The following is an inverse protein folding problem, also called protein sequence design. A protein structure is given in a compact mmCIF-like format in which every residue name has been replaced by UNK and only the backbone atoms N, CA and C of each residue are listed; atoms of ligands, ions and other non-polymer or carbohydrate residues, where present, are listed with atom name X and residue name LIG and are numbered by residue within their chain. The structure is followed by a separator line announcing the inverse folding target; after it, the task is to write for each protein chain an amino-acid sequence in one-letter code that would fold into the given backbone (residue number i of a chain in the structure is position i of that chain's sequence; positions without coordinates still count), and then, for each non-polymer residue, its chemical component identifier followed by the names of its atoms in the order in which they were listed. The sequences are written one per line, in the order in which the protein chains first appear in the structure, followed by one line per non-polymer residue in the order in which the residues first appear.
data_IF_555254039585
#
_entry.id   IF_555254039585
#
_cell.length_a   1.000
_cell.length_b   1.000
_cell.length_c   1.000
_cell.angle_alpha   90.00
_cell.angle_beta   90.00
_cell.angle_gamma   90.00
#
_symmetry.space_group_name_H-M   'P 1'
#
loop_
_entity.id
_entity.type
_entity.pdbx_description
1 polymer ?
#
# COMPACT_ATOMS: atom_id res chain seq x y z
N UNK A 1 39.82 13.02 -2.12
CA UNK A 1 39.46 11.55 -3.37
C UNK A 1 37.88 11.91 -3.21
N UNK A 2 36.73 11.88 -3.78
CA UNK A 2 35.55 11.78 -3.80
C UNK A 2 35.62 10.48 -4.67
N UNK A 3 34.28 9.76 -3.60
CA UNK A 3 34.31 8.89 -5.00
C UNK A 3 32.98 8.78 -5.51
N UNK A 4 32.71 9.38 -6.89
CA UNK A 4 32.05 10.04 -7.69
C UNK A 4 31.71 8.85 -8.13
N UNK A 5 30.19 8.45 -7.70
CA UNK A 5 29.18 7.42 -8.36
C UNK A 5 29.59 5.99 -8.41
N UNK A 6 28.99 5.09 -7.15
CA UNK A 6 28.39 4.14 -7.93
C UNK A 6 27.11 4.27 -8.58
N UNK A 7 27.38 4.05 -10.26
CA UNK A 7 26.01 4.71 -11.22
C UNK A 7 25.40 3.35 -10.82
N UNK A 8 24.08 3.92 -10.67
CA UNK A 8 23.32 3.20 -10.04
C UNK A 8 22.81 2.17 -11.48
N UNK A 9 23.17 1.11 -11.97
CA UNK A 9 22.79 0.41 -13.41
C UNK A 9 21.13 0.54 -13.24
N UNK A 10 20.28 1.17 -13.53
CA UNK A 10 18.57 1.01 -13.83
C UNK A 10 18.72 -0.15 -14.51
N UNK A 11 18.09 -1.78 -13.98
CA UNK A 11 18.20 -2.92 -14.66
C UNK A 11 16.91 -3.12 -15.81
N UNK A 12 16.15 -2.17 -15.60
CA UNK A 12 15.14 -2.54 -16.04
C UNK A 12 13.66 -2.27 -15.34
N UNK A 13 12.42 -2.42 -15.25
CA UNK A 13 11.38 -3.01 -14.37
C UNK A 13 11.32 -4.57 -14.18
N UNK A 14 11.83 -4.43 -12.79
CA UNK A 14 12.05 -5.71 -12.04
C UNK A 14 10.88 -7.02 -12.30
N UNK A 15 9.57 -6.38 -12.20
CA UNK A 15 8.13 -7.21 -12.46
C UNK A 15 8.15 -7.37 -13.88
N UNK A 16 8.80 -6.59 -14.82
CA UNK A 16 8.50 -6.66 -16.55
C UNK A 16 8.99 -8.19 -16.80
N UNK A 17 8.95 -9.03 -16.16
CA UNK A 17 8.77 -10.82 -16.69
C UNK A 17 7.70 -11.01 -17.32
N UNK A 18 7.89 -11.73 -18.25
CA UNK A 18 6.55 -12.58 -18.37
C UNK A 18 5.95 -14.02 -17.69
N UNK A 19 7.25 -14.17 -16.96
CA UNK A 19 7.37 -15.46 -16.40
C UNK A 19 7.10 -15.45 -14.51
N UNK A 20 6.66 -13.99 -14.16
CA UNK A 20 6.76 -13.20 -12.88
C UNK A 20 5.67 -14.20 -11.98
N UNK A 21 4.80 -14.67 -12.45
CA UNK A 21 4.06 -15.57 -11.94
C UNK A 21 3.82 -17.09 -12.67
N UNK A 22 4.24 -18.31 -12.32
CA UNK A 22 3.82 -19.36 -13.39
C UNK A 22 3.20 -20.04 -12.51
N UNK A 23 2.30 -20.49 -13.07
CA UNK A 23 1.41 -21.92 -12.15
C UNK A 23 1.16 -23.11 -13.01
N UNK A 24 1.93 -24.09 -12.18
CA UNK A 24 1.68 -25.70 -12.18
C UNK A 24 0.60 -25.83 -12.20
N UNK A 25 -0.37 -26.21 -13.88
CA UNK A 25 -1.59 -26.18 -13.11
C UNK A 25 -1.61 -28.02 -13.04
N UNK A 26 -1.49 -28.85 -12.84
CA UNK A 26 -1.27 -30.21 -12.53
C UNK A 26 -1.21 -30.10 -11.27
N UNK A 27 -0.53 -29.39 -10.22
CA UNK A 27 -0.54 -29.46 -8.95
C UNK A 27 -1.20 -28.04 -8.34
N UNK A 28 -1.68 -27.55 -9.38
CA UNK A 28 -2.59 -26.44 -8.69
C UNK A 28 -1.72 -25.36 -7.86
N UNK A 29 -0.57 -25.03 -8.49
CA UNK A 29 0.26 -24.12 -7.48
C UNK A 29 0.72 -22.60 -8.27
N UNK A 30 0.68 -21.74 -8.03
CA UNK A 30 1.27 -20.54 -8.78
C UNK A 30 2.27 -19.77 -7.86
N UNK A 31 3.59 -19.58 -8.69
CA UNK A 31 5.21 -19.46 -7.74
C UNK A 31 5.33 -18.16 -8.29
N UNK A 32 5.94 -17.39 -8.07
CA UNK A 32 6.97 -16.26 -8.43
C UNK A 32 8.44 -16.77 -8.25
N UNK A 33 9.10 -15.68 -8.86
CA UNK A 33 10.58 -16.01 -9.67
C UNK A 33 11.78 -16.48 -8.03
N UNK A 34 11.14 -16.49 -7.42
CA UNK A 34 11.60 -16.42 -5.88
C UNK A 34 11.46 -17.78 -4.87
N UNK A 35 10.51 -18.41 -5.65
CA UNK A 35 9.88 -19.92 -5.43
C UNK A 35 8.87 -19.61 -4.29
N UNK A 36 8.48 -18.57 -3.92
CA UNK A 36 7.14 -18.34 -3.15
C UNK A 36 5.60 -18.40 -3.53
N UNK A 37 5.30 -19.27 -2.93
CA UNK A 37 3.45 -19.62 -3.13
C UNK A 37 2.81 -18.12 -3.28
N UNK A 38 2.01 -18.24 -4.42
CA UNK A 38 1.09 -16.67 -4.56
C UNK A 38 -0.32 -17.88 -4.61
N UNK A 39 -1.35 -16.83 -4.34
CA UNK A 39 -2.60 -17.42 -4.16
C UNK A 39 -3.52 -16.05 -5.10
N UNK A 40 -4.41 -16.58 -6.02
CA UNK A 40 -4.90 -15.34 -6.42
C UNK A 40 -6.59 -15.87 -6.30
N UNK A 41 -6.79 -14.75 -5.46
CA UNK A 41 -8.28 -14.26 -5.44
C UNK A 41 -9.49 -13.45 -5.77
N UNK A 42 -10.78 -14.38 -6.15
CA UNK A 42 -11.49 -13.35 -6.99
C UNK A 42 -12.06 -11.80 -5.97
N UNK A 43 -12.55 -10.71 -6.67
CA UNK A 43 -13.25 -9.74 -6.16
C UNK A 43 -14.06 -10.10 -5.03
N UNK A 44 -14.86 -11.23 -5.53
CA UNK A 44 -16.20 -11.50 -4.98
C UNK A 44 -15.79 -12.25 -3.65
N UNK A 45 -14.30 -13.21 -3.31
CA UNK A 45 -13.78 -13.67 -2.08
C UNK A 45 -13.66 -12.42 -0.96
N UNK A 46 -12.91 -11.59 -1.87
CA UNK A 46 -12.14 -10.12 -1.21
C UNK A 46 -13.71 -9.43 -0.06
N UNK A 47 -14.79 -9.35 -1.02
CA UNK A 47 -15.86 -8.95 -0.36
C UNK A 47 -16.75 -9.31 0.69
N UNK A 48 -16.74 -10.80 0.08
CA UNK A 48 -17.56 -11.74 1.75
C UNK A 48 -16.15 -11.96 2.41
N UNK A 49 -15.31 -11.81 2.59
CA UNK A 49 -13.54 -11.74 3.57
C UNK A 49 -13.75 -10.48 4.45
N UNK A 50 -14.15 -9.24 3.65
CA UNK A 50 -14.63 -7.93 4.32
C UNK A 50 -15.75 -7.91 4.97
N UNK A 51 -16.90 -8.35 4.50
CA UNK A 51 -18.03 -8.39 5.06
C UNK A 51 -18.37 -9.23 6.23
N UNK A 52 -17.95 -10.63 5.87
CA UNK A 52 -17.71 -11.71 7.42
C UNK A 52 -17.06 -11.04 8.18
N UNK A 53 -15.45 -10.30 8.24
CA UNK A 53 -15.04 -9.80 8.89
C UNK A 53 -15.84 -8.17 9.86
N UNK A 54 -16.58 -7.42 9.05
CA UNK A 54 -17.38 -6.85 9.40
C UNK A 54 -18.20 -7.02 10.62
N UNK A 55 -19.34 -8.36 10.43
CA UNK A 55 -20.24 -9.17 10.70
C UNK A 55 -19.57 -10.04 12.05
N UNK A 56 -18.35 -10.45 11.82
CA UNK A 56 -18.02 -11.21 13.13
C UNK A 56 -17.30 -10.14 14.53
N UNK A 57 -16.48 -9.37 13.51
CA UNK A 57 -16.00 -8.42 15.02
C UNK A 57 -16.29 -6.75 14.91
N UNK A 58 -17.58 -6.72 14.45
CA UNK A 58 -18.31 -5.43 14.76
C UNK A 58 -17.66 -4.61 14.73
N UNK A 59 -17.67 -3.67 15.48
CA UNK A 59 -16.94 -1.90 15.77
C UNK A 59 -15.38 -2.15 15.90
N UNK A 60 -14.70 -3.52 16.23
CA UNK A 60 -13.02 -3.62 15.61
C UNK A 60 -13.05 -3.99 14.70
N UNK A 61 -13.64 -4.11 13.74
CA UNK A 61 -13.32 -4.66 12.35
C UNK A 61 -12.17 -3.80 11.82
N UNK A 62 -12.22 -2.81 12.10
CA UNK A 62 -11.40 -1.75 10.98
C UNK A 62 -10.00 -1.87 11.72
N UNK A 63 -9.51 -2.21 13.57
CA UNK A 63 -8.41 -2.37 14.32
C UNK A 63 -8.11 -3.80 13.59
N UNK A 64 -8.77 -5.15 13.26
CA UNK A 64 -8.80 -6.42 13.39
C UNK A 64 -8.02 -5.92 11.88
N UNK A 65 -8.57 -5.64 11.12
CA UNK A 65 -8.15 -5.21 9.14
C UNK A 65 -6.50 -4.58 9.09
N UNK A 66 -6.37 -3.68 9.46
CA UNK A 66 -5.74 -3.23 9.91
C UNK A 66 -4.35 -3.64 10.31
N UNK A 67 -4.54 -4.63 11.41
CA UNK A 67 -3.22 -5.92 12.31
C UNK A 67 -2.88 -6.44 11.44
N UNK A 68 -3.89 -7.00 10.47
CA UNK A 68 -3.87 -8.11 9.28
C UNK A 68 -2.73 -7.61 7.85
N UNK A 69 -3.47 -6.28 7.17
CA UNK A 69 -2.57 -5.73 7.32
C UNK A 69 -1.42 -5.52 7.48
N UNK A 70 -1.30 -4.76 8.59
CA UNK A 70 0.65 -4.93 8.97
C UNK A 70 1.29 -5.77 8.87
N UNK A 71 0.46 -7.19 9.18
CA UNK A 71 1.37 -8.26 9.41
C UNK A 71 1.98 -9.02 7.54
N UNK A 72 0.63 -8.56 7.02
CA UNK A 72 1.10 -8.67 5.41
C UNK A 72 1.94 -7.88 4.93
N UNK A 73 1.63 -6.81 4.91
CA UNK A 73 2.88 -5.28 4.53
C UNK A 73 4.35 -5.87 4.90
N UNK A 74 4.21 -6.09 6.08
CA UNK A 74 5.76 -6.60 6.97
C UNK A 74 6.05 -7.82 6.04
N UNK A 75 5.48 -9.12 6.02
CA UNK A 75 5.89 -9.96 5.36
C UNK A 75 6.20 -9.67 3.81
N UNK A 76 5.16 -9.12 3.44
CA UNK A 76 5.40 -8.78 1.89
C UNK A 76 7.06 -7.92 2.03
N UNK A 77 7.05 -7.19 1.89
CA UNK A 77 8.23 -6.09 2.35
C UNK A 77 9.36 -6.85 2.27
N UNK A 78 9.60 -7.83 3.69
CA UNK A 78 10.92 -8.80 3.62
C UNK A 78 11.23 -9.52 2.51
N UNK A 79 10.01 -10.08 2.20
CA UNK A 79 10.25 -10.97 0.51
C UNK A 79 11.03 -9.84 -0.59
N UNK A 80 10.01 -9.11 -0.89
CA UNK A 80 10.30 -8.04 -1.63
C UNK A 80 11.78 -7.74 -1.49
N UNK A 81 12.51 -7.33 -0.44
CA UNK A 81 13.58 -7.01 -0.36
C UNK A 81 14.87 -7.84 -0.77
N UNK A 82 14.16 -9.19 -0.15
CA UNK A 82 15.45 -10.20 -0.67
C UNK A 82 15.32 -10.52 -2.09
N UNK A 83 14.03 -10.42 -2.87
CA UNK A 83 13.88 -10.45 -3.98
C UNK A 83 14.68 -9.46 -4.88
N UNK A 84 14.50 -8.04 -4.75
CA UNK A 84 15.05 -6.85 -5.19
C UNK A 84 16.25 -6.84 -4.58
N UNK A 85 17.30 -7.66 -3.39
CA UNK A 85 19.06 -7.53 -3.07
C UNK A 85 18.98 -8.33 -4.40
N UNK A 86 18.63 -9.58 -4.50
CA UNK A 86 18.94 -10.43 -5.42
C UNK A 86 19.20 -10.44 -7.07
N UNK A 87 18.10 -9.03 -7.30
CA UNK A 87 17.92 -8.20 -8.88
C UNK A 87 19.17 -7.16 -8.64
N UNK A 88 19.11 -6.39 -7.65
CA UNK A 88 19.76 -5.18 -7.59
C UNK A 88 21.44 -5.32 -7.39
N UNK A 89 21.56 -6.40 -6.70
CA UNK A 89 22.64 -6.69 -5.50
C UNK A 89 22.51 -5.91 -3.89
N UNK A 90 21.70 -4.79 -3.82
CA UNK A 90 21.47 -4.10 -2.92
C UNK A 90 20.35 -4.28 -2.24
N UNK A 91 20.10 -4.30 -0.85
CA UNK A 91 18.65 -4.15 -0.41
C UNK A 91 17.71 -2.81 -1.16
N UNK A 92 16.97 -3.30 -0.87
CA UNK A 92 15.46 -2.39 -1.24
C UNK A 92 15.58 -1.04 -0.47
N UNK A 93 15.51 -1.22 0.79
CA UNK A 93 15.43 0.27 1.58
C UNK A 93 17.21 0.91 1.30
N UNK A 94 18.22 0.49 0.92
CA UNK A 94 19.14 0.86 0.47
C UNK A 94 19.29 1.80 -0.78
N UNK A 95 18.46 1.33 -1.64
CA UNK A 95 18.18 1.92 -3.42
C UNK A 95 17.93 2.95 -3.24
N UNK A 96 18.57 3.76 -4.34
CA UNK A 96 17.56 5.35 -4.26
C UNK A 96 16.20 5.69 -4.09
N UNK A 97 15.75 6.82 -3.09
CA UNK A 97 14.31 6.72 -3.27
C UNK A 97 13.26 6.42 -4.65
N UNK A 98 13.69 6.65 -5.78
CA UNK A 98 12.79 6.81 -7.12
C UNK A 98 12.48 5.69 -7.38
N UNK A 99 13.81 4.76 -7.40
CA UNK A 99 13.90 3.23 -7.62
C UNK A 99 12.80 2.57 -5.71
N UNK A 100 13.21 2.52 -5.50
CA UNK A 100 12.80 2.06 -4.36
C UNK A 100 10.57 2.50 -4.43
N UNK A 101 10.26 3.56 -4.72
CA UNK A 101 8.98 4.01 -5.33
C UNK A 101 8.50 3.20 -6.28
N UNK A 102 9.18 3.28 -7.52
CA UNK A 102 9.39 2.60 -8.81
C UNK A 102 8.96 1.09 -8.46
N UNK A 103 10.36 0.27 -7.48
CA UNK A 103 10.04 -1.14 -7.31
C UNK A 103 8.57 -1.38 -6.46
N UNK A 104 7.45 -0.70 -5.67
CA UNK A 104 6.74 -0.63 -5.63
C UNK A 104 5.38 -0.46 -5.83
N UNK A 105 5.73 0.61 -7.16
CA UNK A 105 3.98 0.47 -7.53
C UNK A 105 4.31 -0.53 -9.11
N UNK A 106 5.42 -0.91 -9.38
CA UNK A 106 5.13 -1.94 -10.26
C UNK A 106 4.77 -3.59 -9.58
N UNK A 107 5.16 -3.10 -7.90
CA UNK A 107 4.88 -4.53 -7.59
C UNK A 107 3.11 -4.62 -7.15
N UNK A 108 2.36 -3.56 -6.86
CA UNK A 108 1.22 -3.20 -6.94
C UNK A 108 0.34 -3.65 -8.46
N UNK A 109 1.42 -3.01 -9.16
CA UNK A 109 0.59 -3.24 -10.45
C UNK A 109 0.53 -4.84 -11.14
N UNK A 110 1.93 -5.28 -10.70
CA UNK A 110 2.15 -6.88 -10.72
C UNK A 110 1.03 -7.67 -10.39
N UNK A 111 1.16 -7.47 -9.18
CA UNK A 111 0.24 -8.59 -8.02
C UNK A 111 -1.32 -8.09 -7.95
N UNK A 112 -1.95 -7.03 -9.24
CA UNK A 112 -3.18 -6.53 -9.29
C UNK A 112 -3.95 -5.82 -8.48
N UNK A 113 -3.03 -5.19 -7.51
CA UNK A 113 -3.82 -4.18 -6.05
C UNK A 113 -4.06 -2.69 -6.37
N UNK A 114 -3.62 -2.39 -7.86
CA UNK A 114 -4.34 -1.30 -8.50
C UNK A 114 -2.42 -0.28 -8.81
N UNK A 115 -2.82 0.29 -8.91
CA UNK A 115 -1.76 1.74 -9.05
C UNK A 115 -1.69 2.68 -8.42
N UNK A 116 -0.56 2.33 -7.90
CA UNK A 116 0.01 3.11 -6.86
C UNK A 116 0.74 4.45 -7.15
N UNK A 117 0.26 5.68 -6.28
CA UNK A 117 1.09 6.52 -7.00
C UNK A 117 2.15 7.55 -5.50
N UNK A 118 2.95 7.95 -5.18
CA UNK A 118 2.88 8.60 -4.06
C UNK A 118 4.09 10.40 -4.11
N UNK A 119 3.63 11.07 -3.09
CA UNK A 119 4.09 12.09 -3.21
C UNK A 119 4.50 12.28 -2.33
N UNK A 120 5.62 12.54 -1.70
CA UNK A 120 6.90 12.76 -1.02
C UNK A 120 7.39 14.50 -0.73
N UNK A 121 6.71 15.02 -2.00
CA UNK A 121 7.60 16.39 -1.63
C UNK A 121 6.68 17.44 -2.00
N UNK A 122 5.21 17.38 -1.58
CA UNK A 122 4.46 18.11 -1.38
C UNK A 122 3.61 18.20 0.19
N UNK A 123 4.34 17.60 1.16
CA UNK A 123 4.31 17.85 2.60
C UNK A 123 5.20 17.47 3.37
N UNK A 124 5.34 18.08 4.22
CA UNK A 124 7.00 17.95 4.87
C UNK A 124 7.03 16.78 6.07
N UNK A 125 5.72 17.01 6.73
CA UNK A 125 5.12 16.34 7.48
C UNK A 125 4.82 14.91 7.17
N UNK A 126 4.19 14.73 5.99
CA UNK A 126 3.32 13.54 5.75
C UNK A 126 4.10 12.97 3.96
N UNK A 127 3.34 12.14 3.83
CA UNK A 127 3.38 11.12 2.67
C UNK A 127 2.02 10.54 2.45
N UNK A 128 1.90 11.69 0.81
CA UNK A 128 0.87 10.90 0.29
C UNK A 128 1.27 9.64 -0.73
N UNK A 129 -0.25 8.94 -0.63
CA UNK A 129 -0.32 8.21 -1.42
C UNK A 129 -1.66 7.87 -2.07
N UNK A 130 -1.60 7.67 -3.22
CA UNK A 130 -3.04 7.36 -3.88
C UNK A 130 -3.02 5.87 -4.61
N UNK A 131 -4.19 5.54 -4.68
CA UNK A 131 -4.22 4.19 -5.18
C UNK A 131 -5.58 4.26 -6.32
N UNK A 132 -5.24 3.71 -7.57
CA UNK A 132 -6.04 4.16 -8.68
C UNK A 132 -6.49 2.39 -9.05
N UNK A 133 -7.43 2.15 -9.47
CA UNK A 133 -7.86 1.04 -9.71
C UNK A 133 -7.88 -0.12 -8.57
N UNK A 134 -8.15 0.30 -7.41
CA UNK A 134 -8.12 -0.55 -6.25
C UNK A 134 -9.03 -1.58 -6.59
N UNK A 135 -8.31 -2.68 -5.58
CA UNK A 135 -9.20 -4.06 -6.15
C UNK A 135 -10.67 -3.46 -5.06
N UNK A 136 -10.72 -2.91 -3.92
CA UNK A 136 -11.84 -2.62 -3.79
C UNK A 136 -12.91 -1.59 -3.48
N UNK A 137 -12.77 -0.40 -4.28
CA UNK A 137 -13.58 0.73 -4.45
C UNK A 137 -14.64 0.24 -5.56
N UNK A 138 -14.77 -0.49 -6.28
CA UNK A 138 -15.18 -0.60 -7.29
C UNK A 138 -16.44 -1.57 -7.26
N UNK A 139 -16.16 -2.26 -5.62
CA UNK A 139 -16.99 -3.07 -5.29
C UNK A 139 -18.15 -3.40 -4.16
N UNK A 140 -17.74 -1.96 -3.37
CA UNK A 140 -18.56 -1.24 -2.24
C UNK A 140 -19.54 -0.12 -2.98
N UNK A 141 -20.35 -0.72 -2.99
CA UNK A 141 -21.38 0.24 -3.57
C UNK A 141 -21.61 1.49 -2.38
N UNK A 142 -21.65 1.37 -1.33
CA UNK A 142 -21.86 2.67 -0.29
C UNK A 142 -20.98 1.91 1.32
N UNK A 143 -20.19 3.13 1.54
CA UNK A 143 -19.23 3.14 2.66
C UNK A 143 -19.58 4.49 3.34
N UNK A 144 -20.52 4.34 4.31
CA UNK A 144 -20.28 5.98 5.31
C UNK A 144 -19.16 6.36 5.98
N UNK A 145 -18.11 5.58 5.89
CA UNK A 145 -16.71 5.75 6.29
C UNK A 145 -15.36 5.23 5.46
N UNK A 146 -14.23 5.88 5.52
CA UNK A 146 -13.14 5.56 5.03
C UNK A 146 -13.02 3.50 5.08
N UNK A 147 -13.05 3.02 4.37
CA UNK A 147 -13.57 1.49 4.29
C UNK A 147 -12.11 0.65 4.24
N UNK A 148 -10.80 1.06 3.75
CA UNK A 148 -9.63 0.65 3.27
C UNK A 148 -8.75 0.32 4.53
N UNK A 149 -8.93 -0.17 5.87
CA UNK A 149 -7.99 -0.36 6.98
C UNK A 149 -7.02 -1.42 6.56
N UNK A 150 -6.97 -2.95 5.48
CA UNK A 150 -6.42 -3.31 5.42
C UNK A 150 -4.78 -3.10 4.83
N UNK A 151 -5.13 -1.74 3.53
CA UNK A 151 -4.35 -1.32 2.61
C UNK A 151 -3.95 -0.18 3.79
N UNK A 152 -4.37 0.19 4.53
CA UNK A 152 -3.76 1.42 5.24
C UNK A 152 -2.66 0.66 6.29
N UNK A 153 -2.53 -0.42 7.26
CA UNK A 153 -1.93 -1.59 7.40
C UNK A 153 -0.89 -1.70 6.62
N UNK A 154 -1.53 -2.38 6.02
CA UNK A 154 0.02 -2.87 4.32
C UNK A 154 1.04 -1.58 3.94
N UNK A 155 -0.16 -0.34 4.11
CA UNK A 155 1.34 0.36 3.26
C UNK A 155 1.58 1.36 4.66
N UNK A 156 1.54 1.25 5.50
CA UNK A 156 2.27 1.63 6.97
C UNK A 156 3.15 0.78 7.11
N UNK A 157 3.16 -0.68 6.90
CA UNK A 157 4.33 -1.47 7.46
C UNK A 157 4.92 -1.40 6.35
N UNK A 158 4.83 -1.26 5.29
CA UNK A 158 6.17 -1.08 3.92
C UNK A 158 6.52 0.25 3.96
N UNK A 159 6.64 1.24 4.37
CA UNK A 159 6.93 2.37 4.51
C UNK A 159 7.77 2.52 5.68
N UNK A 160 7.28 2.08 6.87
CA UNK A 160 7.90 1.38 8.20
C UNK A 160 9.00 0.53 7.80
N UNK A 161 9.31 -0.16 7.14
CA UNK A 161 10.46 -0.76 6.61
C UNK A 161 11.45 -0.16 5.44
N UNK A 162 10.41 0.99 4.71
CA UNK A 162 11.49 2.18 3.78
C UNK A 162 12.61 2.85 4.61
N UNK A 163 11.58 3.84 5.81
CA UNK A 163 11.93 4.71 6.43
C UNK A 163 12.67 4.44 7.88
N UNK A 164 12.62 2.97 8.09
CA UNK A 164 13.38 2.69 9.58
C UNK A 164 12.60 3.69 10.76
N UNK A 165 10.99 4.03 10.50
CA UNK A 165 10.51 4.99 11.36
C UNK A 165 9.43 4.43 11.94
N UNK A 166 8.87 4.56 13.21
CA UNK A 166 7.41 4.19 12.77
C UNK A 166 6.72 5.09 12.52
N UNK A 167 5.28 4.87 11.81
CA UNK A 167 4.67 5.52 11.25
C UNK A 167 3.17 5.23 11.50
N UNK A 168 1.90 5.69 11.47
CA UNK A 168 1.17 5.56 10.96
C UNK A 168 0.36 5.91 9.82
N UNK A 169 -0.95 5.14 9.64
CA UNK A 169 -1.64 5.60 8.02
C UNK A 169 -3.12 5.40 8.04
N UNK A 170 -3.30 6.89 7.29
CA UNK A 170 -4.87 7.36 7.63
C UNK A 170 -5.21 7.33 6.47
N UNK A 171 -6.23 6.42 5.63
CA UNK A 171 -7.46 6.76 4.70
C UNK A 171 -8.06 7.70 4.69
N UNK A 172 -8.41 8.73 3.79
CA UNK A 172 -9.00 9.96 3.45
C UNK A 172 -9.45 10.21 2.25
N UNK A 173 -9.40 9.54 1.55
CA UNK A 173 -10.56 9.49 0.31
C UNK A 173 -10.35 8.24 -0.04
N UNK A 174 -11.70 8.19 -0.04
CA UNK A 174 -12.41 6.28 -0.51
C UNK A 174 -13.50 7.07 -1.86
N UNK A 175 -13.03 5.62 -3.22
CA UNK A 175 -14.15 6.22 -4.33
C UNK A 175 -15.10 5.66 -3.77
N UNK A 176 -15.70 5.53 -2.93
CA UNK A 176 -17.16 5.41 -2.22
C UNK A 176 -17.87 6.46 -1.58
N UNK A 177 -16.66 7.53 -1.85
CA UNK A 177 -16.89 8.67 -1.67
C UNK A 177 -16.90 9.58 -2.39
N UNK A 178 -17.17 9.22 -3.77
CA UNK A 178 -17.24 9.86 -4.98
C UNK A 178 -15.32 10.48 -5.75
N UNK A 179 -14.89 10.02 -4.62
CA UNK A 179 -12.90 10.42 -5.23
C UNK A 179 -12.78 8.99 -6.35
N UNK A 180 -11.71 9.53 -7.58
CA UNK A 180 -11.61 8.54 -8.62
C UNK A 180 -10.40 7.35 -8.36
N UNK A 181 -9.85 7.51 -6.63
CA UNK A 181 -9.19 6.79 -6.54
C UNK A 181 -8.84 6.74 -4.82
N UNK A 182 -8.53 5.52 -3.92
CA UNK A 182 -8.15 5.37 -2.47
C UNK A 182 -6.91 6.96 -2.14
N UNK A 183 -7.13 7.44 -1.30
CA UNK A 183 -6.38 8.58 -0.69
C UNK A 183 -5.79 8.00 0.61
N UNK A 184 -4.56 8.34 0.76
CA UNK A 184 -3.80 7.93 2.27
C UNK A 184 -2.71 8.90 2.44
N UNK A 185 -2.54 8.62 3.91
CA UNK A 185 -1.84 9.80 4.31
C UNK A 185 -0.77 8.79 5.27
N UNK A 186 0.45 9.22 5.29
CA UNK A 186 1.45 8.11 6.11
C UNK A 186 2.17 9.93 6.91
N UNK A 187 2.54 9.36 8.22
CA UNK A 187 3.28 10.36 8.84
C UNK A 187 3.59 9.67 10.22
N UNK A 188 4.33 10.45 11.23
CA UNK A 188 4.51 10.03 12.77
C UNK A 188 3.04 9.74 13.43
N UNK A 189 2.82 8.82 14.59
CA UNK A 189 1.48 8.87 14.97
C UNK A 189 0.72 10.33 15.08
N UNK A 190 2.17 10.88 15.83
CA UNK A 190 1.19 12.06 16.51
C UNK A 190 0.99 13.12 15.74
N UNK A 191 1.50 12.93 14.31
CA UNK A 191 0.84 13.66 12.82
C UNK A 191 -0.20 13.49 12.78
N UNK A 192 -0.20 11.87 12.01
CA UNK A 192 -1.95 11.52 11.87
C UNK A 192 -2.89 11.76 12.87
N UNK A 193 -2.97 11.50 13.82
CA UNK A 193 -3.79 11.72 14.89
C UNK A 193 -3.97 13.45 15.30
N UNK A 194 -3.48 13.88 14.50
CA UNK A 194 -3.94 15.58 14.44
C UNK A 194 -4.54 15.63 13.06
N UNK A 195 -3.99 15.32 11.95
CA UNK A 195 -5.11 15.34 10.96
C UNK A 195 -6.36 14.38 11.41
N UNK A 196 -6.51 13.01 11.69
CA UNK A 196 -7.51 12.65 12.28
C UNK A 196 -8.10 13.49 13.15
N UNK A 197 -8.10 14.20 14.06
CA UNK A 197 -8.99 15.18 15.25
C UNK A 197 -9.25 16.70 14.06
N UNK A 198 -8.52 16.79 12.65
CA UNK A 198 -8.88 17.80 11.62
C UNK A 198 -9.80 17.08 11.05
N UNK A 199 -9.67 16.20 10.45
CA UNK A 199 -10.83 15.70 9.36
C UNK A 199 -11.57 14.98 10.06
N UNK A 200 -11.92 14.73 11.42
CA UNK A 200 -13.13 14.54 11.86
C UNK A 200 -14.01 15.69 12.65
N UNK A 201 -13.41 16.68 12.49
CA UNK A 201 -14.22 18.41 12.68
C UNK A 201 -14.73 18.67 10.93
N UNK A 202 -13.80 18.30 10.73
CA UNK A 202 -14.23 18.71 8.28
C UNK A 202 -15.50 17.74 8.38
N UNK A 203 -15.57 16.73 9.09
CA UNK A 203 -16.91 15.57 8.28
C UNK A 203 -18.27 16.49 8.63
N UNK A 204 -18.32 17.28 9.45
CA UNK A 204 -19.36 18.05 9.14
C UNK A 204 -19.83 19.04 8.57
N UNK A 205 -18.68 19.11 7.19
CA UNK A 205 -18.60 20.11 5.93
C UNK A 205 -17.94 19.20 4.90
N UNK A 206 -18.79 18.46 3.85
CA UNK A 206 -18.23 17.97 2.61
C UNK A 206 -16.36 18.48 2.40
N UNK A 207 -15.26 17.99 3.40
CA UNK A 207 -14.35 18.51 2.63
C UNK A 207 -13.69 17.73 2.46
N UNK A 208 -12.72 17.39 1.01
CA UNK A 208 -11.92 16.35 0.76
C UNK A 208 -10.30 16.41 1.17
N UNK A 209 -9.55 15.46 1.41
CA UNK A 209 -8.06 15.87 1.56
C UNK A 209 -7.22 16.80 1.38
N UNK A 210 -7.74 17.38 0.40
CA UNK A 210 -6.99 18.95 -0.10
C UNK A 210 -7.57 19.62 0.91
N UNK A 211 -8.47 20.02 1.46
CA UNK A 211 -8.37 20.52 2.26
C UNK A 211 -8.04 20.55 3.70
N UNK A 212 -8.45 19.56 3.70
CA UNK A 212 -7.40 19.10 5.30
C UNK A 212 -6.22 19.37 5.79
N UNK A 213 -4.97 18.93 4.42
CA UNK A 213 -3.76 19.19 4.33
C UNK A 213 -3.51 20.55 3.89
N UNK A 214 -4.05 21.44 3.52
CA UNK A 214 -4.13 22.43 2.89
C UNK A 214 -4.29 23.58 4.02
N UNK A 215 -4.65 23.16 5.40
CA UNK A 215 -5.13 24.23 6.31
C UNK A 215 -4.38 23.67 7.59
#
# INVERSE_FOLDING_TARGET
MLDTSRSLRLKGNFFARPDWFRTDVTRGVTRNPLGERVCTLTSDFLLGFRDAMIYECGPAASAVLKSAGKRWGGQFAHRLDKAVKEFYGTPWRELQRGVQITVLTEAFAAHGWGRLSVDWERWPDYLGVRLENSIYPDLILQADKPSDALFAGFLKSIFEYLLETQLECLQTDCPTCEATASGFVLGTPAAIQDVEARFAKTLGREGTLREVLAS
#
